data_IF_192788142316
#
_entry.id   IF_192788142316
#
_cell.length_a   1.000
_cell.length_b   1.000
_cell.length_c   1.000
_cell.angle_alpha   90.00
_cell.angle_beta   90.00
_cell.angle_gamma   90.00
#
_symmetry.space_group_name_H-M   'P 1'
#
loop_
_entity.id
_entity.type
_entity.pdbx_description
1 polymer ?
#
# COMPACT_ATOMS: atom_id res chain seq x y z
N UNK A 1 -19.39 -30.61 -14.36
CA UNK A 1 -18.22 -30.46 -14.90
C UNK A 1 -17.27 -29.09 -14.15
N UNK A 2 -16.72 -29.15 -13.51
CA UNK A 2 -15.65 -28.00 -13.26
C UNK A 2 -14.74 -27.26 -14.11
N UNK A 3 -15.36 -26.37 -15.22
CA UNK A 3 -14.03 -25.34 -16.11
C UNK A 3 -13.36 -24.51 -15.36
N UNK A 4 -12.37 -24.76 -15.29
CA UNK A 4 -11.28 -23.76 -13.96
C UNK A 4 -10.93 -23.46 -15.24
N UNK A 5 -11.09 -21.78 -15.35
CA UNK A 5 -10.60 -20.62 -16.29
C UNK A 5 -9.46 -20.94 -15.61
N UNK A 6 -8.20 -21.50 -17.01
CA UNK A 6 -6.88 -21.05 -16.72
C UNK A 6 -6.89 -19.38 -16.55
N UNK A 7 -6.25 -18.47 -16.15
CA UNK A 7 -6.77 -17.15 -16.41
C UNK A 7 -5.05 -17.08 -17.60
N UNK A 8 -4.94 -17.19 -18.55
CA UNK A 8 -4.24 -17.28 -19.61
C UNK A 8 -3.59 -16.31 -19.53
N UNK A 9 -2.76 -15.21 -18.98
CA UNK A 9 -1.73 -13.83 -19.02
C UNK A 9 -1.16 -13.82 -20.63
N UNK A 10 -1.74 -12.87 -22.01
CA UNK A 10 -0.89 -12.83 -23.17
C UNK A 10 0.31 -12.87 -22.63
N UNK A 11 1.29 -12.95 -23.83
CA UNK A 11 2.59 -12.34 -23.76
C UNK A 11 2.61 -10.36 -24.18
N UNK A 12 2.67 -10.22 -23.48
CA UNK A 12 2.45 -8.36 -23.93
C UNK A 12 3.88 -7.70 -23.76
N UNK A 13 4.67 -7.00 -24.72
CA UNK A 13 5.66 -6.47 -24.44
C UNK A 13 5.65 -5.77 -23.74
N UNK A 14 6.81 -4.61 -23.14
CA UNK A 14 7.16 -3.88 -22.24
C UNK A 14 6.09 -2.08 -22.39
N UNK A 15 6.21 -2.32 -23.41
CA UNK A 15 5.23 -1.03 -24.00
C UNK A 15 3.95 -1.33 -23.56
N UNK A 16 3.29 -2.48 -23.18
CA UNK A 16 1.96 -2.20 -22.33
C UNK A 16 1.78 -1.85 -21.16
N UNK A 17 2.74 -2.78 -20.32
CA UNK A 17 3.05 -2.48 -19.04
C UNK A 17 3.40 -0.60 -18.88
N UNK A 18 4.20 -0.16 -19.99
CA UNK A 18 4.37 1.27 -19.78
C UNK A 18 2.97 2.16 -20.04
N UNK A 19 2.05 1.17 -20.91
CA UNK A 19 0.50 2.25 -21.28
C UNK A 19 -0.53 1.99 -19.88
N UNK A 20 -0.53 0.71 -19.53
CA UNK A 20 -0.97 0.44 -18.17
C UNK A 20 -0.93 1.15 -16.74
N UNK A 21 0.46 1.54 -16.92
CA UNK A 21 0.86 2.31 -15.64
C UNK A 21 0.36 3.57 -15.81
N UNK A 22 0.63 3.99 -17.18
CA UNK A 22 -0.01 5.68 -17.36
C UNK A 22 -1.14 5.58 -17.09
N UNK A 23 -1.98 4.97 -17.96
CA UNK A 23 -3.70 4.75 -17.88
C UNK A 23 -4.05 4.81 -16.19
N UNK A 24 -3.72 3.83 -15.06
CA UNK A 24 -3.90 3.39 -13.74
C UNK A 24 -3.32 4.97 -13.07
N UNK A 25 -2.43 5.03 -13.50
CA UNK A 25 -1.99 6.46 -12.58
C UNK A 25 -2.72 7.83 -13.26
N UNK A 26 -3.41 7.91 -14.36
CA UNK A 26 -4.50 9.03 -14.81
C UNK A 26 -6.21 8.61 -14.12
N UNK A 27 -6.18 7.06 -13.81
CA UNK A 27 -7.48 6.59 -13.06
C UNK A 27 -7.46 7.31 -11.61
N UNK A 28 -5.93 6.60 -11.24
CA UNK A 28 -6.24 6.74 -9.81
C UNK A 28 -6.19 8.59 -9.18
N UNK A 29 -5.45 9.49 -10.28
CA UNK A 29 -5.78 11.03 -10.08
C UNK A 29 -6.57 11.66 -10.51
N UNK A 30 -7.99 10.87 -11.00
CA UNK A 30 -9.31 11.71 -11.77
C UNK A 30 -10.03 10.79 -10.20
N UNK A 31 -9.63 9.80 -9.55
CA UNK A 31 -10.51 8.93 -8.63
C UNK A 31 -10.38 10.47 -7.69
N UNK A 32 -9.02 10.20 -7.16
CA UNK A 32 -8.51 11.45 -6.22
C UNK A 32 -9.37 12.72 -6.27
N UNK A 33 -9.28 13.10 -7.56
CA UNK A 33 -9.31 14.60 -7.88
C UNK A 33 -11.52 14.42 -7.42
N UNK A 34 -11.72 13.78 -7.76
CA UNK A 34 -13.36 13.82 -6.85
C UNK A 34 -13.79 13.99 -5.99
N UNK A 35 -12.84 12.43 -5.01
CA UNK A 35 -12.86 12.26 -3.60
C UNK A 35 -12.30 13.85 -2.64
N UNK A 36 -11.54 14.76 -4.07
CA UNK A 36 -11.63 15.92 -2.90
C UNK A 36 -13.13 16.63 -2.81
N UNK A 37 -14.29 16.53 -3.63
CA UNK A 37 -15.14 16.87 -3.49
C UNK A 37 -16.00 17.03 -1.75
N UNK A 38 -16.01 15.42 -1.60
CA UNK A 38 -16.18 15.11 -0.39
C UNK A 38 -15.67 15.56 1.06
N UNK A 39 -16.63 16.72 1.63
CA UNK A 39 -16.23 17.97 2.44
C UNK A 39 -16.28 17.12 4.17
N UNK A 40 -15.23 15.96 4.15
CA UNK A 40 -14.87 15.05 5.28
C UNK A 40 -13.60 15.45 5.50
N UNK A 41 -13.62 15.94 6.91
CA UNK A 41 -12.38 15.60 7.58
C UNK A 41 -12.35 14.82 8.78
N UNK A 42 -11.56 13.13 8.34
CA UNK A 42 -11.51 12.70 9.14
C UNK A 42 -10.71 11.97 8.57
N UNK A 43 -9.93 10.51 9.44
CA UNK A 43 -9.15 9.78 9.10
C UNK A 43 -9.36 8.63 7.83
N UNK A 44 -10.26 8.63 8.13
CA UNK A 44 -10.58 7.32 6.94
C UNK A 44 -11.12 8.05 5.56
N UNK A 45 -11.37 9.11 5.72
CA UNK A 45 -11.70 9.56 4.09
C UNK A 45 -10.28 10.11 3.82
N UNK A 46 -9.18 10.73 5.10
CA UNK A 46 -8.00 11.01 4.27
C UNK A 46 -7.03 9.53 4.01
N UNK A 47 -7.19 8.84 4.75
CA UNK A 47 -6.55 7.55 4.42
C UNK A 47 -7.00 7.22 2.83
N UNK A 48 -8.01 6.83 2.42
CA UNK A 48 -8.64 6.57 0.87
C UNK A 48 -8.18 7.62 -0.03
N UNK A 49 -7.84 8.72 0.34
CA UNK A 49 -7.56 9.98 -0.70
C UNK A 49 -6.26 9.60 -0.72
N UNK A 50 -5.33 9.03 0.46
CA UNK A 50 -3.92 9.06 0.32
C UNK A 50 -3.66 8.04 -0.43
N UNK A 51 -4.68 6.99 -0.23
CA UNK A 51 -4.09 5.62 -1.23
C UNK A 51 -4.65 5.91 -2.73
N UNK A 52 -5.42 6.96 -3.09
CA UNK A 52 -5.42 7.06 -4.80
C UNK A 52 -4.22 7.87 -4.94
N UNK A 53 -4.21 8.68 -3.81
CA UNK A 53 -3.13 10.05 -4.31
C UNK A 53 -1.47 8.96 -4.64
N UNK A 54 -1.31 8.05 -3.78
CA UNK A 54 -0.47 7.15 -4.01
C UNK A 54 -0.27 6.54 -5.26
N UNK A 55 -1.23 5.68 -5.22
CA UNK A 55 -1.53 4.90 -6.40
C UNK A 55 -1.11 5.84 -8.06
N UNK A 56 -1.25 6.87 -7.88
CA UNK A 56 -1.45 8.09 -8.86
C UNK A 56 0.25 8.10 -8.94
N UNK A 57 1.26 8.15 -7.96
CA UNK A 57 2.14 8.22 -7.94
C UNK A 57 3.22 7.13 -8.52
N UNK A 58 3.14 5.88 -7.56
CA UNK A 58 3.70 4.80 -7.95
C UNK A 58 3.29 4.07 -9.35
N UNK A 59 2.33 4.31 -9.78
CA UNK A 59 2.34 3.85 -11.38
C UNK A 59 2.40 4.83 -12.10
N UNK A 60 2.51 6.37 -11.95
CA UNK A 60 3.56 7.19 -12.73
C UNK A 60 5.07 6.50 -12.86
N UNK A 61 5.64 6.41 -11.26
CA UNK A 61 7.04 5.85 -10.80
C UNK A 61 7.39 4.66 -12.08
N UNK A 62 6.19 3.51 -12.28
CA UNK A 62 6.67 2.55 -12.79
C UNK A 62 6.73 2.97 -14.47
N UNK A 63 5.82 3.69 -14.93
CA UNK A 63 5.63 4.26 -15.61
C UNK A 63 6.92 4.99 -16.69
N UNK A 64 7.68 5.56 -15.71
CA UNK A 64 8.95 6.16 -16.09
C UNK A 64 10.48 5.17 -15.89
N UNK A 65 10.11 4.66 -15.11
CA UNK A 65 11.38 3.41 -14.63
C UNK A 65 10.93 2.27 -16.45
N UNK A 66 10.32 2.42 -16.64
CA UNK A 66 9.94 1.33 -17.39
C UNK A 66 9.86 1.94 -18.65
N UNK A 67 9.54 3.04 -19.13
CA UNK A 67 9.44 3.75 -20.65
C UNK A 67 10.84 4.22 -20.88
N UNK A 68 11.67 4.29 -20.30
CA UNK A 68 13.19 4.66 -19.84
C UNK A 68 14.80 3.59 -20.05
N UNK A 69 15.00 3.35 -21.32
CA UNK A 69 15.95 2.40 -20.83
C UNK A 69 16.91 3.11 -19.82
N UNK A 70 17.42 4.45 -19.34
CA UNK A 70 18.48 4.53 -18.75
C UNK A 70 18.15 5.06 -17.68
N UNK A 71 16.60 4.62 -17.39
CA UNK A 71 16.32 4.38 -15.76
C UNK A 71 15.46 3.11 -15.43
N UNK A 72 15.91 1.85 -16.23
CA UNK A 72 15.17 0.80 -15.88
C UNK A 72 15.55 0.23 -14.71
N UNK A 73 15.58 0.08 -13.63
CA UNK A 73 15.73 -0.53 -12.51
C UNK A 73 15.12 -1.23 -11.81
N UNK A 74 15.33 -2.72 -12.10
CA UNK A 74 14.13 -3.84 -11.55
C UNK A 74 13.84 -4.08 -9.86
N UNK A 75 15.20 -3.88 -9.50
CA UNK A 75 14.95 -3.56 -7.72
C UNK A 75 13.98 -2.20 -7.59
N UNK A 76 14.33 -1.16 -8.36
CA UNK A 76 13.43 -0.13 -7.55
C UNK A 76 11.66 0.16 -8.17
N UNK A 77 11.49 -0.99 -9.04
CA UNK A 77 9.75 -1.09 -9.88
C UNK A 77 9.60 -2.10 -8.65
N UNK A 78 10.20 -3.49 -8.66
CA UNK A 78 9.50 -4.47 -7.29
C UNK A 78 9.49 -3.53 -5.95
N UNK A 79 10.15 -2.39 -5.44
CA UNK A 79 9.74 -2.18 -4.22
C UNK A 79 8.56 -1.49 -4.63
N UNK A 80 8.29 -0.44 -5.34
CA UNK A 80 7.02 0.15 -5.81
C UNK A 80 5.80 -0.89 -5.75
N UNK A 81 6.11 -2.37 -6.63
CA UNK A 81 4.79 -2.91 -6.78
C UNK A 81 4.41 -3.87 -4.79
N UNK A 82 5.98 -4.04 -4.58
CA UNK A 82 5.56 -4.31 -2.84
C UNK A 82 4.86 -3.39 -2.16
N UNK A 83 5.01 -2.27 -2.37
CA UNK A 83 4.35 -1.05 -1.85
C UNK A 83 2.52 -1.42 -2.43
N UNK A 84 2.64 -1.29 -3.54
CA UNK A 84 1.34 -1.33 -3.87
C UNK A 84 0.26 -2.69 -3.83
N UNK A 85 0.96 -4.07 -3.60
CA UNK A 85 0.50 -4.89 -2.63
C UNK A 85 0.22 -4.47 -1.39
N UNK A 86 0.99 -4.02 -0.48
CA UNK A 86 0.35 -4.06 1.00
C UNK A 86 -0.57 -3.04 0.91
N UNK A 87 -0.93 -2.31 -0.11
CA UNK A 87 -2.20 -1.06 0.01
C UNK A 87 -3.26 -2.27 -0.67
N UNK A 88 -3.55 -3.11 -1.50
CA UNK A 88 -4.48 -4.24 -1.65
C UNK A 88 -4.74 -4.70 -0.88
N UNK A 89 -3.63 -5.36 -0.08
CA UNK A 89 -4.38 -6.32 1.28
C UNK A 89 -4.62 -5.66 2.12
N UNK A 90 -4.61 -4.14 2.47
CA UNK A 90 -5.15 -4.07 3.45
C UNK A 90 -6.48 -3.41 2.88
N UNK A 91 -6.75 -2.90 1.49
CA UNK A 91 -7.58 -2.47 1.31
C UNK A 91 -8.90 -3.91 1.41
N UNK A 92 -8.32 -4.70 0.93
CA UNK A 92 -9.14 -5.89 0.36
C UNK A 92 -9.65 -6.25 2.56
N UNK A 93 -8.68 -6.43 3.32
CA UNK A 93 -9.07 -6.54 4.84
C UNK A 93 -10.13 -5.70 5.58
N UNK A 94 -9.91 -4.16 5.23
CA UNK A 94 -10.78 -3.53 5.58
C UNK A 94 -12.26 -3.07 4.64
N UNK A 95 -12.32 -3.68 3.35
CA UNK A 95 -13.49 -4.08 2.54
C UNK A 95 -14.11 -5.74 3.57
N UNK A 96 -13.45 -6.56 3.86
CA UNK A 96 -14.01 -7.73 4.70
C UNK A 96 -14.24 -7.13 5.76
N UNK A 97 -14.18 -6.48 6.80
CA UNK A 97 -14.33 -5.70 8.19
C UNK A 97 -14.92 -4.38 7.95
N UNK A 98 -16.15 -4.29 6.91
CA UNK A 98 -16.57 -3.03 6.27
C UNK A 98 -17.23 -1.90 8.19
N UNK A 99 -18.02 -2.62 8.99
CA UNK A 99 -18.43 -2.38 10.13
C UNK A 99 -17.39 -1.59 10.94
N UNK A 100 -16.17 -2.25 10.74
CA UNK A 100 -14.81 -1.63 11.83
C UNK A 100 -13.74 -0.97 11.28
N UNK A 101 -14.11 -0.57 9.88
CA UNK A 101 -13.33 0.46 8.62
C UNK A 101 -12.77 1.47 9.64
N UNK A 102 -13.08 2.26 10.09
CA UNK A 102 -12.89 3.84 10.99
C UNK A 102 -11.88 2.79 12.09
N UNK A 103 -12.24 2.03 12.57
CA UNK A 103 -11.84 1.57 13.98
C UNK A 103 -10.24 0.86 13.25
N UNK A 104 -10.24 -0.11 12.45
CA UNK A 104 -9.14 -0.64 11.29
C UNK A 104 -7.72 0.69 11.71
N UNK A 105 -8.26 1.46 10.40
CA UNK A 105 -8.10 3.07 10.22
C UNK A 105 -7.23 3.50 11.14
N UNK A 106 -7.33 4.28 12.12
CA UNK A 106 -6.74 4.14 13.38
C UNK A 106 -5.96 3.30 13.93
N UNK A 107 -6.13 2.22 14.13
CA UNK A 107 -4.70 1.37 14.28
C UNK A 107 -3.66 1.23 13.39
N UNK A 108 -3.92 1.42 12.05
CA UNK A 108 -3.41 1.62 10.91
C UNK A 108 -2.53 2.78 11.21
N UNK A 109 -2.78 3.81 11.72
CA UNK A 109 -2.14 5.20 11.69
C UNK A 109 -1.55 5.25 12.91
N UNK A 110 -1.98 4.79 14.18
CA UNK A 110 -1.27 4.37 15.32
C UNK A 110 -0.13 3.71 15.28
N UNK A 111 -0.02 2.75 14.24
CA UNK A 111 0.46 1.96 14.51
C UNK A 111 2.48 2.93 13.62
N UNK A 112 1.93 3.67 12.71
CA UNK A 112 2.98 4.69 12.20
C UNK A 112 3.28 5.72 12.92
N UNK A 113 2.54 5.83 13.49
CA UNK A 113 3.16 6.76 14.77
C UNK A 113 4.08 6.31 15.71
N UNK A 114 3.76 5.04 15.82
CA UNK A 114 4.45 4.38 16.97
C UNK A 114 5.77 3.46 16.21
N UNK A 115 5.82 3.21 15.08
CA UNK A 115 6.95 3.32 14.20
C UNK A 115 8.18 4.49 14.00
N UNK A 116 7.33 5.57 13.73
CA UNK A 116 8.30 6.65 13.37
C UNK A 116 8.70 7.23 14.92
N UNK A 117 7.91 7.30 16.55
CA UNK A 117 8.53 7.59 17.50
C UNK A 117 9.67 6.49 17.97
N UNK A 118 9.08 5.42 17.72
CA UNK A 118 10.23 4.33 18.20
C UNK A 118 11.58 4.68 17.42
N UNK A 119 11.81 4.57 15.99
CA UNK A 119 12.98 5.42 14.95
C UNK A 119 13.33 6.45 15.88
N UNK A 120 12.73 7.78 16.15
CA UNK A 120 13.71 9.19 17.06
C UNK A 120 13.79 8.28 18.34
N UNK A 121 13.19 7.54 18.85
CA UNK A 121 14.00 6.94 20.28
C UNK A 121 15.14 6.14 19.83
N UNK A 122 15.05 5.32 19.17
CA UNK A 122 16.14 4.41 18.83
C UNK A 122 17.36 5.01 18.24
N UNK A 123 17.44 6.49 17.42
CA UNK A 123 18.50 7.44 17.33
C UNK A 123 19.02 7.84 18.44
N UNK A 124 17.57 8.78 19.16
CA UNK A 124 18.29 9.27 20.50
C UNK A 124 19.34 8.34 21.23
N UNK A 125 18.96 7.49 21.36
CA UNK A 125 19.27 6.11 22.21
C UNK A 125 21.28 5.91 21.73
N UNK A 126 21.33 5.62 20.45
CA UNK A 126 22.46 5.67 19.74
C UNK A 126 23.14 6.91 20.13
N UNK A 127 22.67 8.29 19.91
CA UNK A 127 23.41 9.53 20.13
C UNK A 127 23.99 9.41 21.57
N UNK A 128 22.93 9.54 22.50
CA UNK A 128 23.50 9.74 24.11
C UNK A 128 24.52 8.20 24.42
N UNK A 129 24.39 6.80 23.65
CA UNK A 129 25.34 5.41 23.82
C UNK A 129 26.59 5.58 23.15
N UNK A 130 26.70 6.38 21.92
CA UNK A 130 27.71 6.10 20.82
C UNK A 130 28.22 7.55 20.76
N UNK A 131 27.60 8.24 20.94
CA UNK A 131 28.32 9.60 20.87
C UNK A 131 27.93 11.06 21.93
N UNK A 132 27.87 10.17 23.18
CA UNK A 132 27.58 10.81 23.93
C UNK A 132 26.83 12.05 23.92
N UNK A 133 25.50 12.06 23.15
CA UNK A 133 24.88 12.73 23.09
C UNK A 133 25.53 14.16 22.21
N UNK A 134 26.37 14.18 21.44
CA UNK A 134 27.09 15.24 21.19
C UNK A 134 27.14 15.28 19.29
N UNK A 135 26.55 14.17 18.82
CA UNK A 135 26.28 14.59 17.48
C UNK A 135 24.65 15.21 17.51
N UNK A 136 25.01 16.17 16.40
CA UNK A 136 24.09 17.65 15.94
C UNK A 136 23.35 16.87 15.09
N UNK A 137 23.32 16.23 14.25
CA UNK A 137 22.68 15.08 12.94
C UNK A 137 21.86 14.28 13.76
N UNK A 138 21.89 13.69 14.67
CA UNK A 138 21.16 12.50 15.75
C UNK A 138 19.93 13.43 16.57
N UNK A 139 18.61 12.95 16.95
CA UNK A 139 18.03 12.90 17.81
C UNK A 139 18.48 13.10 19.29
N UNK A 140 18.26 13.52 20.36
CA UNK A 140 18.54 13.43 21.64
C UNK A 140 17.15 13.68 22.33
N UNK A 141 17.88 12.56 23.87
CA UNK A 141 16.44 12.07 24.46
C UNK A 141 15.54 13.32 25.00
N UNK A 142 16.08 14.45 25.13
CA UNK A 142 15.33 15.86 24.97
C UNK A 142 14.41 16.17 24.20
N UNK A 143 15.21 16.27 22.66
CA UNK A 143 13.91 16.17 21.74
C UNK A 143 12.84 14.83 21.41
N UNK A 144 13.34 13.79 21.74
CA UNK A 144 11.93 12.64 21.80
C UNK A 144 11.17 13.07 22.94
N UNK A 145 11.36 13.58 23.98
CA UNK A 145 10.21 13.80 24.91
C UNK A 145 9.47 15.27 24.05
N UNK A 146 10.21 16.16 23.84
CA UNK A 146 9.86 17.36 23.48
C UNK A 146 8.25 17.20 22.35
N UNK A 147 9.15 15.79 21.32
CA UNK A 147 8.24 15.60 20.43
C UNK A 147 6.61 15.23 20.89
N UNK A 148 6.99 14.25 21.92
CA UNK A 148 5.78 12.98 22.44
C UNK A 148 5.14 14.00 23.33
N UNK A 149 5.45 15.04 23.66
CA UNK A 149 4.80 15.72 24.80
C UNK A 149 3.84 16.53 23.69
N UNK A 150 4.29 17.31 22.51
CA UNK A 150 3.89 18.38 21.88
C UNK A 150 2.17 16.88 21.04
N UNK A 151 3.08 16.01 20.35
CA UNK A 151 1.36 15.16 20.17
C UNK A 151 0.54 14.70 20.77
N UNK A 152 1.09 14.22 22.25
CA UNK A 152 0.08 13.88 23.26
C UNK A 152 -1.10 15.41 23.72
N UNK A 153 -0.27 16.49 23.84
CA UNK A 153 -1.55 17.76 23.90
C UNK A 153 -2.06 17.96 23.13
N UNK A 154 -2.14 17.19 21.58
CA UNK A 154 -3.33 17.41 20.64
C UNK A 154 -4.53 16.81 20.94
N UNK A 155 -5.40 17.13 21.25
CA UNK A 155 -6.81 16.21 21.77
C UNK A 155 -7.63 15.14 20.58
N UNK A 156 -7.30 15.49 19.36
CA UNK A 156 -7.25 14.56 18.35
C UNK A 156 -6.65 13.44 18.58
N UNK A 157 -5.16 13.08 18.74
CA UNK A 157 -4.44 11.94 18.54
C UNK A 157 -4.83 11.19 19.82
N UNK A 158 -5.57 12.02 20.70
CA UNK A 158 -5.51 10.10 21.95
C UNK A 158 -6.85 9.23 21.70
N UNK A 159 -7.15 9.40 20.01
CA UNK A 159 -7.55 7.73 19.41
C UNK A 159 -6.90 7.26 19.35
N UNK A 160 -5.54 7.48 18.67
CA UNK A 160 -4.03 6.72 18.27
C UNK A 160 -3.78 5.80 19.81
N UNK A 161 -4.16 6.13 20.79
CA UNK A 161 -3.17 5.70 21.99
C UNK A 161 -4.56 4.29 22.82
N UNK A 162 -3.58 2.99 23.22
CA UNK A 162 -4.57 2.67 24.44
C UNK A 162 -5.07 2.56 25.14
N UNK A 163 -4.30 3.69 25.86
CA UNK A 163 -5.17 4.12 27.62
C UNK A 163 -5.36 5.66 27.44
N UNK A 164 -5.72 6.65 28.54
CA UNK A 164 -5.85 7.46 28.59
C UNK A 164 -4.55 8.21 28.91
N UNK A 165 -3.52 7.34 29.48
CA UNK A 165 -2.22 7.61 30.13
C UNK A 165 -1.55 8.02 28.59
N UNK A 166 -2.04 7.98 27.19
CA UNK A 166 -0.94 7.97 26.17
C UNK A 166 0.54 7.76 26.34
N UNK A 167 0.26 6.25 26.63
CA UNK A 167 1.99 5.91 26.97
C UNK A 167 2.20 4.75 26.01
N UNK A 168 0.98 3.83 25.55
CA UNK A 168 1.17 3.11 24.15
C UNK A 168 0.36 3.36 23.20
N UNK A 169 0.88 3.42 21.91
CA UNK A 169 -0.18 3.69 21.04
C UNK A 169 -0.68 1.93 20.90
N UNK A 170 -2.21 2.17 19.51
CA UNK A 170 -3.01 0.90 19.22
C UNK A 170 -1.81 0.33 18.09
N UNK A 171 -2.37 -0.79 18.50
CA UNK A 171 -1.16 -1.82 17.55
C UNK A 171 -2.22 -2.42 15.64
N UNK A 172 -1.84 -2.26 15.07
CA UNK A 172 -2.23 -3.22 13.71
C UNK A 172 -1.68 -4.67 13.73
N UNK A 173 -2.27 -5.12 13.45
CA UNK A 173 -1.99 -6.87 12.40
C UNK A 173 -0.55 -6.39 11.94
N UNK A 174 -0.10 -7.64 11.81
CA UNK A 174 0.83 -7.81 10.70
C UNK A 174 0.94 -8.19 9.06
N UNK A 175 1.27 -8.09 8.38
CA UNK A 175 1.03 -8.37 7.15
C UNK A 175 0.60 -10.07 7.13
N UNK A 176 1.32 -11.11 7.91
CA UNK A 176 1.11 -12.30 7.96
C UNK A 176 -0.59 -12.84 8.23
N UNK A 177 -0.60 -11.49 9.48
CA UNK A 177 -1.92 -12.00 10.19
C UNK A 177 -3.19 -11.35 9.28
N UNK A 178 -3.02 -10.30 8.71
CA UNK A 178 -3.78 -9.78 7.61
C UNK A 178 -4.66 -10.47 6.65
N UNK A 179 -3.74 -11.39 5.87
CA UNK A 179 -3.73 -12.05 4.73
C UNK A 179 -4.74 -13.69 5.75
N UNK A 180 -3.84 -13.87 6.63
CA UNK A 180 -4.49 -15.01 7.51
C UNK A 180 -5.81 -15.03 8.02
N UNK A 181 -6.44 -13.69 7.69
CA UNK A 181 -8.13 -13.65 7.86
C UNK A 181 -8.23 -13.47 6.84
N UNK A 182 -8.25 -12.84 6.01
CA UNK A 182 -8.27 -12.80 4.42
C UNK A 182 -8.47 -13.98 4.00
N UNK A 183 -7.89 -15.26 3.86
CA UNK A 183 -7.82 -16.29 3.87
C UNK A 183 -8.67 -17.54 4.37
N UNK A 184 -9.02 -16.78 5.74
CA UNK A 184 -10.22 -17.32 6.40
C UNK A 184 -11.54 -17.18 5.50
N UNK A 185 -11.85 -15.62 4.33
CA UNK A 185 -13.08 -15.91 3.72
C UNK A 185 -12.54 -16.31 2.08
N UNK A 186 -13.76 -17.09 1.85
CA UNK A 186 -13.44 -17.96 0.98
C UNK A 186 -13.51 -17.09 -0.56
N UNK A 187 -13.87 -16.34 -0.75
CA UNK A 187 -13.56 -15.33 -1.64
C UNK A 187 -12.63 -14.36 -1.87
N UNK A 188 -11.79 -14.19 -0.98
CA UNK A 188 -10.91 -13.39 -0.52
C UNK A 188 -9.72 -14.21 -0.59
N UNK A 189 -9.53 -15.51 -0.39
CA UNK A 189 -8.78 -16.58 -0.47
C UNK A 189 -7.53 -16.26 -1.34
N UNK A 190 -8.15 -16.26 -2.47
CA UNK A 190 -7.31 -17.35 -3.79
C UNK A 190 -6.53 -15.94 -3.88
N UNK A 191 -7.08 -14.42 -3.79
CA UNK A 191 -6.34 -13.09 -4.45
C UNK A 191 -5.50 -12.79 -3.51
N UNK A 192 -5.81 -13.12 -2.11
CA UNK A 192 -5.12 -12.36 -0.46
C UNK A 192 -3.82 -13.38 -0.57
N UNK A 193 -3.80 -15.03 -1.19
CA UNK A 193 -2.82 -15.87 -1.07
C UNK A 193 -1.71 -15.28 -2.03
N UNK A 194 -2.41 -14.92 -3.60
CA UNK A 194 -1.59 -14.41 -4.68
C UNK A 194 -0.80 -13.33 -4.44
N UNK A 195 -1.53 -12.27 -3.95
CA UNK A 195 -0.62 -10.80 -3.68
C UNK A 195 0.47 -11.31 -2.27
N UNK A 196 -0.52 -12.26 -1.81
CA UNK A 196 0.95 -12.15 -0.57
C UNK A 196 2.37 -12.61 -0.83
N UNK A 197 2.07 -13.89 -1.74
CA UNK A 197 3.19 -14.53 -2.65
C UNK A 197 4.22 -12.94 -3.24
N UNK A 198 3.52 -12.37 -3.82
CA UNK A 198 4.45 -11.43 -4.69
C UNK A 198 4.72 -10.23 -3.76
N UNK A 199 4.10 -10.27 -2.86
CA UNK A 199 4.52 -9.09 -1.59
C UNK A 199 5.74 -9.92 -1.28
N UNK A 200 5.84 -10.75 -0.84
CA UNK A 200 6.95 -12.10 0.05
C UNK A 200 8.20 -12.06 -1.16
N UNK A 201 7.47 -12.02 -2.21
CA UNK A 201 9.22 -11.83 -3.10
C UNK A 201 10.18 -10.96 -3.51
N UNK A 202 8.91 -9.95 -3.44
CA UNK A 202 9.28 -8.80 -3.51
C UNK A 202 10.33 -8.23 -2.41
N UNK A 203 9.92 -8.70 -1.30
CA UNK A 203 10.28 -8.04 -0.08
C UNK A 203 11.63 -8.29 0.04
N UNK A 204 11.81 -10.03 -0.46
CA UNK A 204 13.35 -10.46 -0.34
C UNK A 204 14.69 -9.54 -0.95
N UNK A 205 14.23 -8.57 -1.70
CA UNK A 205 15.28 -7.87 -2.73
C UNK A 205 15.84 -6.56 -1.80
N UNK A 206 14.92 -6.12 -1.03
CA UNK A 206 15.38 -5.01 0.00
C UNK A 206 15.97 -5.56 1.16
N UNK A 207 16.13 -7.05 1.37
CA UNK A 207 17.11 -7.41 2.53
C UNK A 207 18.18 -8.06 2.06
N UNK A 208 18.00 -8.79 0.65
CA UNK A 208 19.55 -9.59 0.23
C UNK A 208 19.67 -9.66 -0.89
N UNK A 209 20.83 -8.95 -0.84
CA UNK A 209 22.20 -8.54 -1.95
C UNK A 209 22.19 -9.57 -3.50
N UNK A 210 22.58 -10.59 -2.29
CA UNK A 210 22.38 -11.87 -3.90
C UNK A 210 20.90 -11.78 -4.53
N UNK A 211 19.90 -11.60 -4.00
CA UNK A 211 18.50 -12.06 -4.52
C UNK A 211 18.92 -11.22 -5.83
N UNK A 212 18.86 -9.83 -5.08
CA UNK A 212 18.79 -8.37 -6.33
C UNK A 212 19.54 -8.36 -7.82
N UNK A 213 21.20 -8.94 -6.74
CA UNK A 213 21.86 -9.04 -8.32
C UNK A 213 21.63 -10.34 -9.40
N UNK A 214 21.14 -11.72 -8.77
CA UNK A 214 20.64 -12.56 -9.70
C UNK A 214 19.07 -12.48 -10.57
N UNK A 215 18.27 -11.19 -9.47
CA UNK A 215 17.49 -11.50 -10.74
C UNK A 215 17.22 -10.00 -11.77
N UNK A 216 18.96 -9.64 -11.60
CA UNK A 216 18.78 -8.08 -12.39
C UNK A 216 19.86 -9.16 -13.70
N UNK A 217 20.33 -9.87 -13.63
CA UNK A 217 21.39 -10.71 -14.03
C UNK A 217 20.31 -11.64 -15.15
N UNK A 218 19.90 -12.53 -14.36
CA UNK A 218 18.77 -13.53 -15.22
C UNK A 218 17.50 -12.94 -15.53
N UNK A 219 17.28 -11.86 -15.89
CA UNK A 219 15.96 -11.33 -16.23
C UNK A 219 15.39 -12.38 -17.21
N UNK A 220 13.88 -12.36 -17.01
CA UNK A 220 13.00 -13.08 -17.95
C UNK A 220 11.50 -12.86 -17.93
N UNK A 221 10.78 -13.05 -19.29
CA UNK A 221 9.49 -12.89 -19.43
C UNK A 221 8.64 -12.83 -18.08
N UNK A 222 8.67 -13.76 -17.13
CA UNK A 222 8.26 -14.15 -15.70
C UNK A 222 8.02 -12.99 -15.32
N UNK A 223 8.88 -12.28 -15.11
CA UNK A 223 9.02 -10.91 -14.29
C UNK A 223 7.82 -10.24 -14.93
N UNK A 224 8.08 -9.55 -16.37
CA UNK A 224 7.10 -8.63 -17.02
C UNK A 224 5.19 -9.67 -16.60
N UNK A 225 5.15 -10.83 -16.36
CA UNK A 225 3.98 -11.55 -15.70
C UNK A 225 3.48 -10.85 -14.59
N UNK A 226 4.69 -10.87 -13.27
CA UNK A 226 4.71 -10.49 -12.17
C UNK A 226 4.27 -8.96 -12.22
N UNK A 227 4.68 -7.99 -13.10
CA UNK A 227 4.71 -6.83 -13.41
C UNK A 227 3.11 -6.46 -13.03
N UNK A 228 2.86 -7.16 -14.38
CA UNK A 228 1.59 -6.79 -14.74
C UNK A 228 0.15 -7.13 -13.77
N UNK A 229 0.69 -8.33 -13.18
CA UNK A 229 -0.51 -9.04 -11.94
C UNK A 229 -0.17 -8.15 -11.44
N UNK A 230 0.66 -7.25 -10.44
CA UNK A 230 0.90 -6.20 -9.69
C UNK A 230 -0.38 -4.75 -10.05
N UNK A 231 -0.27 -4.72 -11.21
CA UNK A 231 -1.27 -3.47 -12.21
C UNK A 231 -2.54 -4.13 -11.98
N UNK A 232 -2.95 -5.84 -11.97
CA UNK A 232 -4.11 -6.06 -12.05
C UNK A 232 -4.48 -5.91 -10.10
N UNK A 233 -3.28 -5.66 -9.17
CA UNK A 233 -4.44 -5.51 -7.96
C UNK A 233 -3.68 -4.22 -7.50
N UNK A 234 -3.41 -3.38 -8.20
CA UNK A 234 -3.51 -1.62 -8.56
C UNK A 234 -4.75 -1.26 -9.14
N UNK A 235 -5.17 -2.17 -10.01
CA UNK A 235 -6.54 -1.41 -10.41
C UNK A 235 -7.45 -1.59 -9.47
N UNK A 236 -7.49 -3.16 -8.46
CA UNK A 236 -8.54 -3.61 -7.47
C UNK A 236 -8.42 -2.73 -6.22
N UNK A 237 -7.18 -2.14 -6.31
CA UNK A 237 -7.02 -1.23 -5.19
C UNK A 237 -7.45 -0.08 -5.30
N UNK A 238 -7.44 1.03 -6.44
CA UNK A 238 -8.01 2.06 -6.55
C UNK A 238 -9.48 1.70 -6.92
N UNK A 239 -10.09 0.71 -7.33
CA UNK A 239 -12.01 0.21 -7.24
C UNK A 239 -12.16 0.23 -5.81
N UNK A 240 -11.61 -0.61 -4.79
CA UNK A 240 -11.98 -0.69 -3.82
C UNK A 240 -11.89 0.78 -2.81
N UNK A 241 -11.12 1.36 -3.14
CA UNK A 241 -10.60 3.05 -3.28
C UNK A 241 -12.27 4.22 -3.98
N UNK A 242 -12.70 3.67 -4.41
CA UNK A 242 -13.87 4.38 -5.20
C UNK A 242 -14.94 3.77 -4.73
N UNK A 243 -15.17 2.52 -4.32
CA UNK A 243 -16.39 1.75 -3.75
C UNK A 243 -16.00 2.16 -2.46
N UNK A 244 -15.61 2.60 -1.84
CA UNK A 244 -15.95 3.09 -0.62
C UNK A 244 -16.51 4.43 -0.62
N UNK A 245 -15.89 5.83 -1.62
CA UNK A 245 -16.42 6.63 -1.81
C UNK A 245 -18.23 6.42 -2.34
N UNK A 246 -18.31 5.93 -3.10
CA UNK A 246 -19.74 5.03 -3.93
C UNK A 246 -20.99 5.20 -2.39
N UNK A 247 -20.05 4.01 -1.99
CA UNK A 247 -21.07 3.50 -0.75
C UNK A 247 -21.19 4.97 0.49
N UNK A 248 -20.54 6.00 0.31
CA UNK A 248 -20.98 7.19 1.13
C UNK A 248 -21.36 8.17 0.63
N UNK A 249 -21.88 8.21 -0.53
CA UNK A 249 -22.82 8.97 -1.57
C UNK A 249 -21.75 10.26 -1.99
N UNK A 250 -20.41 10.01 -2.39
CA UNK A 250 -19.91 11.14 -2.61
C UNK A 250 -18.93 11.39 -4.29
N UNK A 251 -19.24 10.13 -4.58
CA UNK A 251 -19.36 9.93 -6.21
C UNK A 251 -19.45 8.77 -6.79
N UNK A 252 -20.15 8.79 -8.05
CA UNK A 252 -20.73 7.44 -8.65
C UNK A 252 -19.71 6.97 -9.18
N UNK A 253 -19.42 5.36 -8.60
CA UNK A 253 -18.20 4.43 -9.03
C UNK A 253 -18.13 4.75 -11.03
N UNK A 254 -16.83 4.63 -11.22
CA UNK A 254 -16.78 4.68 -12.67
C UNK A 254 -15.57 3.86 -13.10
N UNK A 255 -15.65 2.95 -13.87
CA UNK A 255 -14.60 2.21 -14.84
C UNK A 255 -13.98 2.80 -16.28
N UNK A 256 -13.39 2.94 -16.36
CA UNK A 256 -12.76 3.50 -18.09
C UNK A 256 -13.07 1.84 -18.63
N UNK A 257 -13.61 1.90 -19.44
CA UNK A 257 -14.28 0.45 -20.47
C UNK A 257 -12.90 0.19 -21.30
N UNK A 258 -11.90 0.99 -21.52
CA UNK A 258 -10.38 0.61 -21.65
C UNK A 258 -9.69 -0.72 -20.79
N UNK A 259 -10.01 -0.46 -19.73
CA UNK A 259 -9.40 -1.79 -18.28
C UNK A 259 -9.70 -2.67 -18.64
N UNK A 260 -10.90 -2.97 -18.81
CA UNK A 260 -11.92 -4.00 -18.73
C UNK A 260 -11.55 -5.43 -20.73
N UNK A 261 -11.44 -3.70 -21.34
CA UNK A 261 -10.94 -4.23 -22.57
C UNK A 261 -9.65 -4.88 -22.95
N UNK A 262 -9.33 -4.43 -21.81
CA UNK A 262 -7.48 -4.76 -21.30
C UNK A 262 -7.31 -6.24 -20.73
N UNK A 263 -8.57 -6.99 -20.32
CA UNK A 263 -8.87 -7.94 -19.51
C UNK A 263 -8.14 -7.48 -17.66
N UNK A 264 -8.76 -6.58 -17.63
CA UNK A 264 -8.72 -6.00 -16.34
C UNK A 264 -10.22 -6.28 -15.55
N UNK A 265 -9.98 -7.10 -14.81
CA UNK A 265 -11.06 -7.46 -13.57
C UNK A 265 -11.36 -6.78 -12.18
N UNK A 266 -12.57 -6.54 -12.24
CA UNK A 266 -12.84 -6.47 -10.91
C UNK A 266 -12.96 -7.93 -9.89
N UNK A 267 -12.08 -8.00 -8.60
CA UNK A 267 -12.23 -9.26 -7.98
C UNK A 267 -13.73 -8.81 -7.25
N UNK A 268 -14.71 -9.93 -7.19
CA UNK A 268 -15.86 -10.59 -6.59
C UNK A 268 -15.37 -10.85 -5.32
N UNK A 269 -15.85 -10.12 -4.54
CA UNK A 269 -16.29 -9.95 -2.82
C UNK A 269 -16.94 -10.74 -2.21
N UNK A 270 -17.95 -10.32 -2.98
CA UNK A 270 -19.39 -10.77 -2.93
C UNK A 270 -19.67 -12.64 -3.31
N UNK A 271 -20.78 -12.85 -1.95
CA UNK A 271 -21.21 -13.95 -2.29
C UNK A 271 -21.48 -14.85 -3.71
#
# INVERSE_FOLDING_TARGET
>A
MSTKRKIQVPKLPIDEIVVDSMALSDYAKEAYKESLKAKTDNDTFHYYQGILMRHHILNRDIHTLMGSPKHFSLNTIEIILRAMLDDFLHLSYLKMYSSKTDEAIIKLNAKEYAESFKSIKEAADINEQVFEGKDKNLPTQGYYDHVLAKFKSVDQNAKYFKTDEKTDFKGFLQMKQVVAKLCAQKNYANNAVRAYYLWKSYSGIVHYSSVSFDREKHWHDGYYKMIQESLLYSFNTIGLAIDFFDSNGHFSFFCDDKFLERGYVFFSFDE
#
